data_IF_374175275118
#
_entry.id   IF_374175275118
#
_cell.length_a   1.000
_cell.length_b   1.000
_cell.length_c   1.000
_cell.angle_alpha   90.00
_cell.angle_beta   90.00
_cell.angle_gamma   90.00
#
_symmetry.space_group_name_H-M   'P 1'
#
loop_
_entity.id
_entity.type
_entity.pdbx_description
1 polymer ?
#
# COMPACT_ATOMS: atom_id res chain seq x y z
N UNK A 1 41.00 22.89 -87.73
CA UNK A 1 39.84 23.32 -88.42
C UNK A 1 38.41 22.86 -87.67
N UNK A 2 37.24 23.71 -87.74
CA UNK A 2 35.97 23.56 -87.23
C UNK A 2 35.68 23.19 -85.85
N UNK A 3 35.14 23.50 -84.99
CA UNK A 3 33.47 24.19 -84.69
C UNK A 3 33.14 22.38 -84.32
N UNK A 4 31.83 22.51 -83.31
CA UNK A 4 31.08 23.51 -82.74
C UNK A 4 30.94 23.94 -81.60
N UNK A 5 29.93 25.06 -81.42
CA UNK A 5 29.48 25.48 -80.34
C UNK A 5 27.86 24.49 -79.48
N UNK A 6 27.41 24.74 -78.86
CA UNK A 6 26.28 24.33 -78.27
C UNK A 6 26.03 25.43 -77.27
N UNK A 7 24.72 25.81 -76.94
CA UNK A 7 24.69 26.39 -75.90
C UNK A 7 23.29 25.67 -74.62
N UNK A 8 23.27 25.81 -74.03
CA UNK A 8 22.51 24.67 -72.80
C UNK A 8 22.79 25.96 -71.73
N UNK A 9 21.27 26.46 -71.36
CA UNK A 9 21.28 27.45 -70.03
C UNK A 9 20.14 26.70 -69.23
N UNK A 10 20.11 26.39 -67.96
CA UNK A 10 19.10 26.17 -66.91
C UNK A 10 19.70 26.38 -65.05
N UNK A 11 19.09 27.19 -64.51
CA UNK A 11 19.14 28.09 -63.36
C UNK A 11 18.69 27.60 -61.90
N UNK A 12 19.28 27.11 -60.97
CA UNK A 12 18.47 26.57 -59.47
C UNK A 12 20.04 27.02 -59.18
N UNK A 13 20.09 27.99 -58.26
CA UNK A 13 19.05 28.34 -56.69
C UNK A 13 20.20 28.05 -55.59
N UNK A 14 20.28 28.66 -54.55
CA UNK A 14 21.23 28.33 -53.34
C UNK A 14 20.43 27.11 -52.55
N UNK A 15 20.68 26.63 -51.85
CA UNK A 15 21.29 26.96 -50.63
C UNK A 15 22.53 25.70 -50.00
N UNK A 16 23.69 27.03 -49.02
CA UNK A 16 24.79 25.77 -48.10
C UNK A 16 23.83 24.42 -47.29
N UNK A 17 23.80 24.11 -46.85
CA UNK A 17 23.04 23.06 -45.72
C UNK A 17 24.04 22.80 -45.14
N UNK A 18 24.13 23.48 -43.83
CA UNK A 18 25.02 23.61 -42.38
C UNK A 18 24.50 21.59 -41.93
N UNK A 19 25.81 20.98 -42.33
CA UNK A 19 25.19 19.43 -41.40
C UNK A 19 25.50 19.49 -40.00
N UNK A 20 24.81 19.33 -39.30
CA UNK A 20 24.15 18.98 -38.15
C UNK A 20 23.88 17.62 -37.49
N UNK A 21 25.42 17.00 -37.42
CA UNK A 21 25.65 16.22 -37.08
C UNK A 21 24.74 15.58 -35.69
N UNK A 22 23.36 15.29 -35.91
CA UNK A 22 22.98 14.72 -34.51
C UNK A 22 23.34 13.24 -34.02
N UNK A 23 23.71 13.10 -33.20
CA UNK A 23 24.18 11.95 -32.81
C UNK A 23 23.17 11.09 -32.02
N UNK A 24 22.77 10.17 -33.14
CA UNK A 24 21.38 9.54 -33.00
C UNK A 24 21.71 7.78 -32.30
N UNK A 25 21.73 7.88 -30.86
CA UNK A 25 21.81 6.98 -30.02
C UNK A 25 21.10 5.92 -30.44
N UNK A 26 21.07 5.37 -31.15
CA UNK A 26 20.44 3.63 -31.78
C UNK A 26 20.66 2.52 -30.44
N UNK A 27 19.88 2.86 -29.21
CA UNK A 27 19.22 1.83 -28.40
C UNK A 27 19.35 0.17 -28.95
N UNK A 28 20.23 -0.45 -28.74
CA UNK A 28 20.12 -1.80 -29.19
C UNK A 28 19.48 -2.73 -28.24
N UNK A 29 18.55 -3.30 -28.51
CA UNK A 29 17.48 -3.87 -27.94
C UNK A 29 17.56 -5.41 -27.56
N UNK A 30 18.75 -5.43 -27.36
CA UNK A 30 19.19 -7.10 -27.24
C UNK A 30 20.39 -7.60 -25.90
N UNK A 31 19.25 -7.43 -24.85
CA UNK A 31 20.50 -8.08 -23.69
C UNK A 31 19.11 -8.49 -22.28
N UNK A 32 17.63 -8.07 -22.40
CA UNK A 32 17.46 -7.72 -20.65
C UNK A 32 15.76 -8.79 -20.65
N UNK A 33 15.83 -9.62 -19.52
CA UNK A 33 14.71 -10.53 -18.91
C UNK A 33 14.95 -10.61 -17.77
N UNK A 34 14.25 -11.60 -17.01
CA UNK A 34 12.79 -11.98 -16.47
C UNK A 34 11.61 -11.40 -16.68
N UNK A 35 10.70 -11.07 -16.32
CA UNK A 35 9.83 -11.25 -15.60
C UNK A 35 9.49 -11.75 -14.22
N UNK A 36 8.71 -11.68 -13.12
CA UNK A 36 7.88 -11.08 -12.88
C UNK A 36 6.50 -10.37 -14.11
N UNK A 37 5.75 -9.36 -13.77
CA UNK A 37 5.32 -8.68 -15.39
C UNK A 37 6.40 -8.06 -15.63
N UNK A 38 6.96 -8.83 -16.35
CA UNK A 38 8.40 -8.65 -17.44
C UNK A 38 9.82 -7.92 -16.47
N UNK A 39 10.13 -7.64 -15.10
CA UNK A 39 11.22 -8.07 -14.27
C UNK A 39 11.50 -8.98 -13.29
N UNK A 40 12.46 -9.49 -12.90
CA UNK A 40 13.60 -11.25 -12.92
C UNK A 40 12.94 -11.17 -11.18
N UNK A 41 13.68 -12.40 -10.80
CA UNK A 41 13.98 -12.43 -9.38
C UNK A 41 15.03 -12.03 -9.16
N UNK A 42 15.15 -11.45 -7.90
CA UNK A 42 16.22 -11.13 -7.22
C UNK A 42 17.24 -11.55 -7.18
N UNK A 43 18.54 -11.43 -6.74
CA UNK A 43 19.07 -12.31 -5.94
C UNK A 43 19.02 -12.59 -4.84
N UNK A 44 19.36 -13.55 -4.16
CA UNK A 44 19.21 -13.74 -2.31
C UNK A 44 20.07 -12.30 -1.83
N UNK A 45 19.55 -12.05 -0.59
CA UNK A 45 20.12 -10.88 0.12
C UNK A 45 20.48 -9.32 -0.34
N UNK A 46 19.67 -9.42 -2.14
CA UNK A 46 19.83 -8.18 -2.99
C UNK A 46 19.06 -6.82 -2.08
N UNK A 47 18.28 -7.29 -1.24
CA UNK A 47 17.38 -6.00 -1.17
C UNK A 47 16.59 -6.66 0.87
N UNK A 48 17.97 -6.26 1.71
CA UNK A 48 17.69 -7.07 3.14
C UNK A 48 16.53 -5.90 4.02
N UNK A 49 16.09 -4.98 3.05
CA UNK A 49 15.35 -4.00 3.62
C UNK A 49 13.99 -3.96 3.34
N UNK A 50 13.77 -5.39 2.61
CA UNK A 50 12.42 -5.25 1.76
C UNK A 50 11.57 -6.23 3.17
N UNK A 51 10.24 -5.54 3.15
CA UNK A 51 9.50 -6.29 4.12
C UNK A 51 8.27 -6.73 3.52
N UNK A 52 7.57 -8.05 4.66
CA UNK A 52 6.43 -8.30 3.45
C UNK A 52 5.33 -7.58 5.36
N UNK A 53 4.34 -7.40 4.70
CA UNK A 53 3.07 -7.30 5.83
C UNK A 53 2.34 -8.59 5.96
N UNK A 54 1.95 -9.03 7.07
CA UNK A 54 1.53 -10.62 7.10
C UNK A 54 0.42 -10.74 8.15
N UNK A 55 -0.40 -11.09 8.07
CA UNK A 55 -1.33 -11.29 8.83
C UNK A 55 -1.00 -12.36 10.37
N UNK A 56 -1.24 -12.36 11.45
CA UNK A 56 -1.01 -12.93 12.64
C UNK A 56 -1.53 -14.66 12.40
N UNK A 57 -2.59 -14.79 12.05
CA UNK A 57 -3.45 -16.05 12.52
C UNK A 57 -2.79 -16.74 10.80
N UNK A 58 -1.91 -16.51 9.67
CA UNK A 58 -2.06 -16.98 8.66
C UNK A 58 -1.08 -18.16 8.69
N UNK A 59 -0.92 -19.84 8.05
CA UNK A 59 -0.49 -21.19 8.37
C UNK A 59 1.26 -20.33 7.86
N UNK A 60 1.23 -20.00 7.05
CA UNK A 60 2.94 -19.14 6.76
C UNK A 60 2.87 -18.13 6.31
N UNK A 61 3.94 -17.49 5.66
CA UNK A 61 4.55 -15.73 5.16
C UNK A 61 3.52 -15.80 3.99
N UNK A 62 3.38 -16.74 3.18
CA UNK A 62 3.08 -16.99 1.80
C UNK A 62 1.54 -16.79 1.92
N UNK A 63 1.36 -17.28 2.62
CA UNK A 63 -0.53 -17.13 2.88
C UNK A 63 -0.86 -15.86 3.57
N UNK A 64 -0.22 -15.37 4.41
CA UNK A 64 -0.30 -14.13 5.46
C UNK A 64 -0.06 -12.55 4.35
N UNK A 65 0.65 -12.71 3.53
CA UNK A 65 1.27 -11.57 2.98
C UNK A 65 0.21 -10.99 2.42
N UNK A 66 -0.10 -9.28 2.58
CA UNK A 66 -1.01 -8.85 1.80
C UNK A 66 -0.50 -7.41 1.32
N UNK A 67 0.60 -6.42 1.63
CA UNK A 67 1.27 -6.02 1.39
C UNK A 67 2.76 -6.10 1.37
N UNK A 68 3.74 -5.53 0.93
CA UNK A 68 4.89 -4.44 1.15
C UNK A 68 4.95 -3.91 1.67
N UNK A 69 6.75 -3.64 2.56
CA UNK A 69 6.73 -2.71 3.12
C UNK A 69 8.80 -2.38 3.21
N UNK A 70 9.13 -1.27 3.86
CA UNK A 70 10.53 -1.50 3.76
C UNK A 70 10.95 -0.88 4.97
N UNK A 71 12.01 -1.34 5.60
CA UNK A 71 12.73 -1.71 6.83
C UNK A 71 13.85 0.15 7.07
N UNK A 72 13.20 0.85 7.79
CA UNK A 72 14.23 2.61 7.78
C UNK A 72 14.81 2.40 9.09
N UNK A 73 15.56 1.18 9.36
CA UNK A 73 16.60 0.79 10.86
C UNK A 73 15.61 1.55 12.19
N UNK A 74 16.42 0.93 13.14
CA UNK A 74 15.87 1.65 14.63
C UNK A 74 14.34 0.84 15.10
N UNK A 75 14.19 0.04 14.49
CA UNK A 75 12.39 -0.21 14.74
C UNK A 75 11.45 0.58 14.25
N UNK A 76 12.07 0.71 12.98
CA UNK A 76 10.72 1.36 11.88
C UNK A 76 10.68 0.70 10.85
N UNK A 77 9.34 0.69 10.32
CA UNK A 77 8.97 0.61 8.95
C UNK A 77 8.08 1.31 8.12
N UNK A 78 8.35 1.48 7.08
CA UNK A 78 7.86 2.54 6.27
C UNK A 78 6.74 1.76 5.03
N UNK A 79 5.35 2.13 5.20
CA UNK A 79 4.53 0.99 4.17
C UNK A 79 3.13 2.16 3.56
N UNK A 80 2.70 1.79 2.80
CA UNK A 80 1.27 2.80 2.03
C UNK A 80 0.50 2.60 3.34
N UNK A 81 -0.65 3.70 3.34
CA UNK A 81 -1.62 4.12 4.39
C UNK A 81 -2.90 3.10 4.32
N UNK A 82 -2.99 2.94 2.63
CA UNK A 82 -4.45 2.15 2.29
C UNK A 82 -3.90 0.73 2.82
N UNK A 83 -2.65 0.08 3.25
CA UNK A 83 -2.42 -1.40 3.77
C UNK A 83 -2.93 -1.62 5.21
N UNK A 84 -3.05 -0.26 5.90
CA UNK A 84 -2.95 -0.11 7.21
C UNK A 84 -3.92 0.23 7.89
N UNK A 85 -5.02 1.39 6.71
CA UNK A 85 -5.81 2.05 7.62
C UNK A 85 -6.90 1.59 8.63
N UNK A 86 -7.43 0.31 8.54
CA UNK A 86 -8.12 -0.45 9.06
C UNK A 86 -7.84 -2.39 9.15
N UNK A 87 -6.69 -2.05 10.38
CA UNK A 87 -6.24 -3.48 10.70
C UNK A 87 -5.69 -3.18 12.14
N UNK A 88 -5.93 -3.66 12.99
CA UNK A 88 -5.07 -3.52 14.26
C UNK A 88 -3.38 -3.69 14.61
N UNK A 89 -2.55 -3.44 14.85
CA UNK A 89 -1.64 -3.37 15.16
C UNK A 89 -1.08 -5.37 15.81
N UNK A 90 -2.22 -5.89 16.33
CA UNK A 90 -2.26 -7.15 17.28
C UNK A 90 -2.52 -8.04 15.93
N UNK A 91 -3.18 -7.51 14.63
CA UNK A 91 -4.19 -8.49 13.62
C UNK A 91 -2.64 -9.05 12.85
N UNK A 92 -1.36 -8.36 12.48
CA UNK A 92 -0.39 -8.55 11.85
C UNK A 92 0.65 -8.26 12.30
N UNK A 93 1.98 -9.10 11.70
CA UNK A 93 3.10 -8.40 12.20
C UNK A 93 4.27 -8.24 10.86
N UNK A 94 5.23 -7.75 11.18
CA UNK A 94 6.22 -7.29 9.81
C UNK A 94 7.28 -8.82 9.63
N UNK A 95 7.93 -9.11 8.21
CA UNK A 95 8.77 -9.98 8.00
C UNK A 95 10.12 -9.33 7.51
N UNK A 96 10.87 -9.13 7.84
CA UNK A 96 11.97 -7.94 7.33
C UNK A 96 13.21 -8.81 6.66
N UNK A 97 13.65 -8.66 5.28
CA UNK A 97 14.60 -9.32 4.75
C UNK A 97 14.58 -10.92 4.10
N UNK A 98 13.21 -11.10 4.32
CA UNK A 98 12.55 -12.68 3.71
C UNK A 98 12.74 -12.23 2.49
N UNK A 99 13.27 -13.21 1.31
CA UNK A 99 13.22 -13.42 0.44
C UNK A 99 12.26 -14.55 -0.37
N UNK A 100 11.89 -15.32 0.49
CA UNK A 100 11.07 -16.67 -0.11
C UNK A 100 10.11 -16.96 1.34
N UNK A 101 9.12 -16.32 0.56
CA UNK A 101 7.89 -16.55 1.85
C UNK A 101 7.27 -18.11 2.25
N UNK A 102 7.17 -18.85 1.23
CA UNK A 102 7.33 -20.21 1.82
C UNK A 102 8.14 -20.85 2.52
N UNK A 103 9.66 -19.95 3.13
CA UNK A 103 10.35 -20.75 4.43
C UNK A 103 10.70 -19.63 5.49
N UNK A 104 11.36 -20.45 6.38
CA UNK A 104 11.47 -19.68 7.83
C UNK A 104 12.84 -19.44 8.04
N UNK A 105 12.98 -18.66 9.06
CA UNK A 105 14.10 -18.70 9.36
C UNK A 105 15.01 -19.59 10.04
N UNK A 106 14.64 -20.50 10.34
CA UNK A 106 14.85 -21.66 11.02
C UNK A 106 14.92 -22.70 10.37
N UNK A 107 14.71 -22.41 8.67
CA UNK A 107 14.86 -23.20 7.48
C UNK A 107 16.27 -22.87 6.42
N UNK A 108 16.35 -21.46 6.93
CA UNK A 108 17.55 -20.57 6.08
C UNK A 108 17.33 -19.21 6.89
N UNK A 109 18.75 -18.93 7.04
CA UNK A 109 19.23 -17.94 8.01
C UNK A 109 18.77 -16.13 6.86
N UNK A 110 18.84 -16.91 5.48
CA UNK A 110 18.90 -15.61 4.87
C UNK A 110 17.29 -15.10 4.81
N UNK A 111 16.46 -15.56 5.24
CA UNK A 111 14.62 -15.32 5.55
C UNK A 111 14.49 -14.49 6.42
N UNK A 112 15.39 -13.82 6.60
CA UNK A 112 14.99 -12.28 7.92
C UNK A 112 14.04 -12.40 9.32
N UNK A 113 13.70 -11.62 9.47
CA UNK A 113 13.10 -11.07 11.21
C UNK A 113 11.67 -11.22 11.29
N UNK A 114 10.95 -12.18 12.04
CA UNK A 114 9.66 -11.48 12.43
C UNK A 114 9.57 -10.68 13.55
N UNK A 115 8.76 -9.12 13.45
CA UNK A 115 8.86 -8.82 14.34
C UNK A 115 7.44 -8.36 14.74
N UNK A 116 7.07 -8.41 15.91
CA UNK A 116 5.73 -7.93 16.20
C UNK A 116 5.62 -6.08 16.45
N UNK A 117 4.35 -5.79 16.04
CA UNK A 117 4.02 -4.53 15.57
C UNK A 117 3.64 -3.48 17.12
N UNK A 118 4.24 -2.42 17.35
CA UNK A 118 3.91 -1.38 18.53
C UNK A 118 2.97 -0.57 18.48
N UNK A 119 3.03 0.06 17.26
CA UNK A 119 2.38 1.39 16.95
C UNK A 119 2.15 1.87 15.51
N UNK A 120 0.55 2.31 15.03
CA UNK A 120 0.86 2.46 13.68
C UNK A 120 0.46 4.26 13.05
N UNK A 121 1.16 4.48 12.25
CA UNK A 121 0.85 5.98 11.90
C UNK A 121 0.90 6.40 10.41
N UNK A 122 -0.52 6.51 10.15
CA UNK A 122 -1.19 6.76 8.90
C UNK A 122 -0.95 8.18 8.69
N UNK A 123 -0.60 9.27 7.55
CA UNK A 123 -0.57 10.69 7.48
C UNK A 123 -2.28 11.11 7.47
N UNK A 124 -1.95 12.22 8.32
CA UNK A 124 -3.25 12.82 8.99
C UNK A 124 -4.09 12.78 7.82
N UNK A 125 -3.51 13.30 6.59
CA UNK A 125 -4.28 14.31 5.05
C UNK A 125 -4.80 12.88 4.45
N UNK A 126 -4.61 11.66 4.84
CA UNK A 126 -5.08 10.17 4.05
C UNK A 126 -6.26 10.39 3.53
N UNK A 127 -6.87 10.82 2.47
CA UNK A 127 -8.26 11.05 2.12
C UNK A 127 -8.79 9.53 1.96
N UNK A 128 -8.57 8.50 2.89
CA UNK A 128 -9.25 7.34 2.45
C UNK A 128 -8.94 6.48 0.84
N UNK A 129 -8.99 5.54 1.02
CA UNK A 129 -8.40 4.57 -0.52
C UNK A 129 -9.15 4.47 -1.76
N UNK A 130 -10.02 5.55 -1.62
CA UNK A 130 -10.84 6.30 -2.91
C UNK A 130 -9.53 7.11 -3.83
N UNK A 131 -9.07 7.99 -2.98
CA UNK A 131 -7.90 8.91 -3.77
C UNK A 131 -7.27 8.51 -3.76
N UNK A 132 -6.22 8.16 -2.79
CA UNK A 132 -4.76 7.59 -2.70
C UNK A 132 -4.34 8.78 -2.14
N UNK A 133 -4.31 10.70 -2.51
CA UNK A 133 -3.72 11.66 -1.77
C UNK A 133 -3.10 10.85 -0.27
N UNK A 134 -1.96 11.45 -0.19
CA UNK A 134 -1.17 11.11 1.00
C UNK A 134 -0.62 9.68 1.71
N UNK A 135 -0.74 8.63 0.44
CA UNK A 135 -0.65 7.52 0.69
C UNK A 135 -0.14 6.71 1.65
N UNK A 136 0.78 7.14 2.38
CA UNK A 136 2.38 6.72 3.54
C UNK A 136 1.90 6.41 5.08
N UNK A 137 2.06 5.46 5.31
CA UNK A 137 1.98 5.00 6.78
C UNK A 137 3.82 4.79 7.51
N UNK A 138 3.79 5.21 8.87
CA UNK A 138 4.86 4.21 9.10
C UNK A 138 4.25 3.04 10.41
N UNK A 139 4.93 2.81 10.77
CA UNK A 139 5.07 1.51 12.03
C UNK A 139 6.43 1.25 12.51
N UNK A 140 6.25 1.45 14.25
CA UNK A 140 6.63 1.21 14.91
C UNK A 140 7.08 -0.46 15.70
N UNK A 141 7.75 -0.95 15.76
CA UNK A 141 7.94 -2.02 16.47
C UNK A 141 8.62 -2.85 17.67
N UNK A 142 8.42 -3.40 18.60
CA UNK A 142 8.31 -3.60 19.54
C UNK A 142 9.72 -4.16 19.50
N UNK A 143 10.35 -4.81 19.23
CA UNK A 143 12.02 -5.40 19.25
C UNK A 143 12.53 -4.15 18.12
N UNK A 144 13.88 -4.12 17.55
CA UNK A 144 14.77 -3.57 16.74
C UNK A 144 15.30 -4.43 16.04
N UNK A 145 15.02 -5.04 14.96
CA UNK A 145 15.25 -6.31 13.82
C UNK A 145 17.11 -6.27 13.58
N UNK A 146 17.55 -6.98 13.50
CA UNK A 146 18.95 -6.93 12.97
C UNK A 146 18.53 -7.10 11.47
N UNK A 147 18.23 -6.33 10.43
CA UNK A 147 18.49 -5.91 9.31
C UNK A 147 18.77 -4.89 8.68
N UNK A 148 19.63 -4.54 7.48
CA UNK A 148 19.91 -3.24 7.12
C UNK A 148 18.79 -2.72 6.51
N UNK A 149 18.82 -1.42 6.69
CA UNK A 149 18.20 -0.07 6.47
C UNK A 149 18.19 0.24 5.29
N UNK A 150 16.97 0.80 4.80
CA UNK A 150 17.08 1.90 3.48
C UNK A 150 17.18 3.40 3.66
N UNK A 151 17.92 3.44 2.67
CA UNK A 151 18.23 5.10 2.95
C UNK A 151 16.81 6.15 1.86
N UNK A 152 16.42 6.91 2.92
CA UNK A 152 15.40 7.99 1.95
C UNK A 152 15.96 8.90 1.24
N UNK A 153 15.58 9.20 -0.24
CA UNK A 153 16.21 9.92 -1.02
C UNK A 153 14.92 11.08 -0.20
N UNK A 154 16.21 12.18 -0.20
CA UNK A 154 15.81 13.83 0.29
C UNK A 154 15.57 14.55 -0.93
N UNK A 155 15.33 14.39 -1.97
CA UNK A 155 15.46 15.63 -2.55
C UNK A 155 14.62 14.87 -4.27
N UNK A 156 13.41 15.27 -4.38
CA UNK A 156 12.89 14.65 -5.95
C UNK A 156 13.43 15.39 -6.85
N UNK A 157 14.01 16.63 -7.02
CA UNK A 157 14.67 16.95 -8.04
C UNK A 157 16.17 16.33 -8.51
N UNK A 158 16.64 15.05 -7.93
CA UNK A 158 17.49 14.75 -8.41
C UNK A 158 17.37 13.43 -9.55
N UNK A 159 16.02 13.41 -9.55
CA UNK A 159 15.41 12.47 -10.65
C UNK A 159 15.12 12.94 -12.00
N UNK A 160 15.55 11.96 -13.04
CA UNK A 160 15.72 12.74 -14.29
C UNK A 160 14.57 11.67 -15.36
N UNK A 161 14.03 12.56 -16.30
CA UNK A 161 12.82 11.54 -16.74
C UNK A 161 13.53 10.41 -17.91
N UNK A 162 13.34 9.31 -17.80
CA UNK A 162 13.35 7.95 -18.24
C UNK A 162 14.63 7.39 -17.52
N UNK A 163 15.10 8.12 -15.53
CA UNK A 163 15.73 7.44 -15.28
C UNK A 163 15.27 6.38 -14.68
N UNK A 164 16.23 4.54 -14.70
CA UNK A 164 15.55 3.38 -14.26
C UNK A 164 15.69 3.63 -12.57
N UNK A 165 14.12 3.02 -12.10
CA UNK A 165 13.73 3.19 -10.44
C UNK A 165 13.58 1.48 -10.55
N UNK A 166 14.19 0.75 -9.53
CA UNK A 166 13.56 -0.64 -9.54
C UNK A 166 12.75 -0.43 -7.84
N UNK A 167 11.33 -1.71 -8.74
CA UNK A 167 10.23 -1.85 -7.95
C UNK A 167 10.74 -3.28 -7.82
N UNK A 168 10.22 -3.86 -6.21
CA UNK A 168 10.60 -5.38 -5.69
C UNK A 168 9.23 -5.80 -4.96
N UNK A 169 8.78 -6.93 -4.95
CA UNK A 169 7.97 -7.77 -3.96
C UNK A 169 7.23 -9.22 -4.68
N UNK A 170 6.39 -9.17 -4.38
CA UNK A 170 5.85 -10.48 -4.07
C UNK A 170 4.33 -10.68 -4.60
N UNK A 171 3.81 -9.56 -5.67
CA UNK A 171 2.64 -9.12 -6.09
C UNK A 171 2.72 -9.78 -7.35
N UNK A 172 0.97 -10.14 -7.63
CA UNK A 172 0.58 -10.77 -9.59
C UNK A 172 1.16 -10.49 -10.38
N UNK A 173 1.46 -11.28 -11.03
CA UNK A 173 2.68 -11.32 -12.36
C UNK A 173 1.59 -11.80 -13.16
N UNK A 174 0.38 -11.46 -13.37
CA UNK A 174 -0.36 -11.51 -14.19
C UNK A 174 -1.26 -10.38 -14.26
N UNK A 175 -0.89 -9.57 -15.64
CA UNK A 175 -1.79 -8.25 -15.81
C UNK A 175 -3.24 -8.38 -16.27
N UNK A 176 -3.27 -9.62 -17.10
CA UNK A 176 -4.74 -9.79 -17.47
C UNK A 176 -5.23 -10.82 -16.74
N UNK A 177 -6.43 -9.43 -16.16
CA UNK A 177 -7.27 -9.98 -14.97
C UNK A 177 -8.54 -10.99 -15.68
N UNK A 178 -8.35 -11.80 -16.83
CA UNK A 178 -8.81 -13.08 -17.46
C UNK A 178 -8.30 -14.29 -17.06
N UNK A 179 -7.26 -14.24 -16.49
CA UNK A 179 -6.27 -15.23 -16.25
C UNK A 179 -6.33 -15.30 -14.27
N UNK A 180 -5.88 -16.28 -13.99
CA UNK A 180 -5.58 -16.56 -12.60
C UNK A 180 -4.60 -16.04 -12.00
N UNK A 181 -4.33 -15.08 -11.28
CA UNK A 181 -3.42 -14.33 -10.44
C UNK A 181 -2.17 -15.56 -9.71
N UNK A 182 -1.12 -14.85 -10.96
CA UNK A 182 -0.29 -15.83 -9.66
C UNK A 182 1.20 -15.07 -9.13
N UNK A 183 0.76 -15.26 -7.68
CA UNK A 183 1.65 -14.57 -6.93
C UNK A 183 3.03 -15.82 -6.16
N UNK A 184 3.86 -15.59 -6.62
CA UNK A 184 5.54 -16.10 -6.60
C UNK A 184 5.76 -16.08 -4.93
N UNK A 185 6.47 -16.57 -4.36
CA UNK A 185 6.94 -17.33 -3.07
C UNK A 185 8.31 -16.33 -3.43
N UNK A 186 9.23 -16.21 -4.38
CA UNK A 186 10.47 -16.15 -3.99
C UNK A 186 10.82 -14.15 -4.82
N UNK A 187 11.01 -13.36 -4.24
CA UNK A 187 10.88 -12.31 -4.27
C UNK A 187 11.65 -11.61 -5.78
N UNK A 188 10.78 -10.58 -6.46
CA UNK A 188 11.15 -10.31 -7.92
C UNK A 188 11.18 -8.84 -7.79
N UNK A 189 11.96 -8.50 -8.95
CA UNK A 189 12.34 -7.07 -9.36
C UNK A 189 12.03 -7.09 -10.39
N UNK A 190 11.32 -5.41 -10.58
CA UNK A 190 11.27 -5.00 -12.13
C UNK A 190 12.23 -2.99 -12.30
N UNK A 191 12.83 -3.07 -13.21
CA UNK A 191 13.01 -1.83 -13.89
C UNK A 191 12.39 -0.85 -14.39
N UNK A 192 11.23 0.35 -13.85
CA UNK A 192 10.26 0.87 -14.52
C UNK A 192 11.35 2.29 -14.81
N UNK A 193 11.23 2.93 -16.07
CA UNK A 193 11.14 4.44 -16.05
C UNK A 193 10.98 6.00 -14.89
N UNK A 194 11.25 6.89 -14.53
CA UNK A 194 10.92 7.86 -13.89
C UNK A 194 9.99 8.41 -15.43
N UNK A 195 8.77 8.88 -14.42
CA UNK A 195 7.80 9.97 -15.36
C UNK A 195 7.72 11.18 -14.86
N UNK A 196 7.60 12.05 -15.26
CA UNK A 196 7.40 13.70 -14.51
C UNK A 196 5.96 13.45 -14.21
N UNK A 197 5.68 14.27 -13.09
CA UNK A 197 4.70 14.16 -12.66
C UNK A 197 3.59 14.90 -13.83
N UNK A 198 3.81 16.22 -14.67
CA UNK A 198 3.41 16.33 -16.00
C UNK A 198 2.95 15.56 -16.89
N UNK A 199 3.59 14.65 -17.26
CA UNK A 199 4.44 13.51 -18.05
C UNK A 199 2.63 12.79 -17.86
N UNK A 200 2.47 12.60 -16.41
CA UNK A 200 1.57 11.41 -15.82
C UNK A 200 0.11 12.29 -15.54
N UNK A 201 -0.06 13.47 -15.05
CA UNK A 201 -1.44 14.05 -14.98
C UNK A 201 -1.52 14.47 -16.80
N UNK A 202 -0.99 14.33 -17.88
CA UNK A 202 -1.53 14.33 -19.33
C UNK A 202 -2.31 13.26 -19.44
N UNK A 203 -2.31 12.47 -18.68
CA UNK A 203 -3.09 11.06 -18.80
C UNK A 203 -4.85 11.16 -18.33
N UNK A 204 -5.04 12.44 -17.84
CA UNK A 204 -5.99 12.53 -17.26
C UNK A 204 -6.89 11.60 -16.07
N UNK A 205 -8.25 11.70 -15.88
CA UNK A 205 -9.02 11.15 -15.20
C UNK A 205 -8.32 11.27 -13.64
N UNK A 206 -8.19 10.07 -13.01
CA UNK A 206 -7.53 10.19 -11.79
C UNK A 206 -5.84 10.89 -11.73
N UNK A 207 -5.19 10.47 -12.46
CA UNK A 207 -3.67 11.13 -13.08
C UNK A 207 -3.77 12.87 -13.03
N UNK A 208 -4.82 13.09 -13.22
CA UNK A 208 -4.82 14.74 -13.12
C UNK A 208 -5.03 15.64 -11.83
N UNK A 209 -5.10 14.79 -10.43
CA UNK A 209 -5.33 14.87 -9.14
C UNK A 209 -3.28 15.09 -8.78
N UNK A 210 -2.93 14.27 -9.46
CA UNK A 210 -1.65 14.00 -8.89
C UNK A 210 -0.56 15.49 -8.16
N UNK A 211 -0.20 15.13 -6.92
CA UNK A 211 -0.03 16.55 -6.40
C UNK A 211 1.86 16.00 -5.79
N UNK A 212 2.59 16.94 -5.04
CA UNK A 212 3.98 16.99 -4.81
C UNK A 212 4.08 15.57 -4.00
N UNK A 213 2.65 14.69 -3.04
CA UNK A 213 2.66 13.65 -2.61
C UNK A 213 2.66 12.35 -3.59
N UNK A 214 2.86 12.52 -4.74
CA UNK A 214 3.26 11.48 -5.47
C UNK A 214 4.03 11.35 -6.58
N UNK A 215 4.40 10.45 -7.15
CA UNK A 215 5.53 10.55 -8.29
C UNK A 215 5.05 8.79 -9.28
N UNK A 216 5.33 8.96 -10.58
CA UNK A 216 5.00 7.94 -11.27
C UNK A 216 6.06 7.27 -12.00
N UNK A 217 6.11 6.19 -12.38
CA UNK A 217 6.91 5.44 -13.14
C UNK A 217 6.54 3.90 -14.03
N UNK A 218 7.07 4.21 -15.09
CA UNK A 218 6.73 2.54 -15.90
C UNK A 218 6.74 3.44 -17.24
N UNK A 219 6.66 1.95 -18.48
CA UNK A 219 6.68 2.46 -19.70
C UNK A 219 5.64 3.17 -20.06
N UNK A 220 5.67 3.59 -21.09
CA UNK A 220 3.93 4.38 -21.99
C UNK A 220 3.48 2.87 -23.13
N UNK A 221 4.62 1.70 -23.21
CA UNK A 221 3.71 0.80 -23.61
C UNK A 221 2.96 -0.24 -23.21
N UNK A 222 3.16 0.44 -21.64
CA UNK A 222 2.84 -0.19 -20.10
C UNK A 222 3.96 -2.00 -20.47
N UNK A 223 3.63 -3.21 -20.02
CA UNK A 223 4.32 -4.47 -20.22
C UNK A 223 5.09 -4.69 -18.47
N UNK A 224 5.98 -3.63 -18.10
CA UNK A 224 6.37 -3.59 -17.14
C UNK A 224 5.68 -3.29 -15.64
N UNK A 225 5.21 -3.67 -14.59
CA UNK A 225 4.55 -2.77 -13.18
C UNK A 225 5.21 -3.41 -12.33
N UNK A 226 4.87 -3.32 -11.17
CA UNK A 226 4.00 -3.83 -9.68
C UNK A 226 2.84 -3.92 -9.79
N UNK A 227 2.17 -4.67 -9.00
CA UNK A 227 0.62 -5.10 -8.97
C UNK A 227 0.08 -5.41 -7.40
N UNK A 228 -1.12 -5.94 -7.50
CA UNK A 228 -1.68 -6.72 -6.03
C UNK A 228 -0.77 -7.32 -5.65
N UNK A 229 -0.44 -6.98 -4.61
CA UNK A 229 0.29 -7.38 -3.60
C UNK A 229 1.62 -6.60 -3.22
N UNK A 230 2.23 -5.72 -4.11
CA UNK A 230 3.15 -4.87 -4.12
C UNK A 230 3.08 -3.48 -3.34
N UNK A 231 1.99 -3.17 -3.01
CA UNK A 231 1.59 -2.15 -2.71
C UNK A 231 2.19 -2.11 -0.97
N UNK A 232 2.41 -0.54 -0.65
CA UNK A 232 3.49 -0.53 0.35
C UNK A 232 4.47 -0.58 0.21
N UNK A 233 5.02 -1.19 -0.98
CA UNK A 233 6.52 -2.13 -1.12
C UNK A 233 7.45 -0.46 -1.43
N UNK A 234 8.86 -0.89 -1.61
CA UNK A 234 9.99 0.37 -2.06
C UNK A 234 9.83 0.17 -3.40
N UNK A 235 9.50 1.47 -3.63
CA UNK A 235 10.30 2.04 -5.34
C UNK A 235 11.73 2.78 -4.94
N UNK A 236 12.84 2.58 -5.53
CA UNK A 236 14.22 2.88 -5.46
C UNK A 236 15.25 2.85 -6.61
N UNK A 237 15.99 4.24 -6.12
CA UNK A 237 16.85 4.63 -7.31
C UNK A 237 18.32 3.40 -7.00
N UNK A 238 19.24 3.24 -7.77
CA UNK A 238 20.04 2.44 -7.91
C UNK A 238 21.59 3.66 -8.29
N UNK A 239 22.18 4.39 -7.43
CA UNK A 239 23.71 5.27 -7.83
C UNK A 239 24.78 4.91 -7.44
N UNK A 240 25.17 3.47 -8.26
CA UNK A 240 26.15 2.56 -8.14
C UNK A 240 25.88 1.93 -6.92
N UNK A 241 26.95 1.84 -5.87
CA UNK A 241 26.29 0.76 -4.69
C UNK A 241 25.33 1.57 -3.46
N UNK A 242 24.43 3.01 -3.91
CA UNK A 242 23.68 3.56 -2.96
C UNK A 242 22.55 3.01 -3.44
N UNK A 243 21.76 2.67 -2.52
CA UNK A 243 20.31 1.86 -3.15
C UNK A 243 19.78 3.59 -1.95
N UNK A 244 18.62 4.21 -2.38
CA UNK A 244 17.97 5.07 -2.06
C UNK A 244 16.23 5.05 -2.36
N UNK A 245 15.73 4.77 -1.55
CA UNK A 245 13.71 4.85 -1.50
C UNK A 245 13.41 6.26 -1.96
N UNK A 246 12.84 6.00 -3.48
CA UNK A 246 12.62 7.35 -4.15
C UNK A 246 10.77 7.52 -3.92
N UNK A 247 9.89 6.23 -3.50
CA UNK A 247 8.65 5.52 -3.36
C UNK A 247 8.44 4.75 -2.48
N UNK A 248 7.00 4.54 -2.83
CA UNK A 248 5.97 3.82 -2.02
C UNK A 248 4.63 2.92 -3.15
N UNK A 249 5.00 2.29 -3.41
CA UNK A 249 4.11 1.66 -4.16
C UNK A 249 2.59 1.92 -4.21
N UNK A 250 1.76 2.17 -4.39
CA UNK A 250 0.31 2.95 -4.16
C UNK A 250 -1.06 2.69 -5.32
N UNK A 251 -0.87 3.10 -6.37
CA UNK A 251 -1.90 2.57 -7.15
C UNK A 251 -1.93 2.73 -8.78
N UNK A 252 -2.37 2.43 -9.53
CA UNK A 252 -2.27 2.03 -11.08
C UNK A 252 -3.65 2.03 -11.73
N UNK A 253 -4.02 2.11 -12.95
CA UNK A 253 -5.12 2.05 -13.83
C UNK A 253 -5.27 0.77 -14.27
N UNK A 254 -4.89 -0.78 -13.31
CA UNK A 254 -4.44 -1.46 -14.22
C UNK A 254 -2.82 -1.98 -13.73
N UNK A 255 -2.58 -3.12 -13.75
CA UNK A 255 -1.28 -3.19 -13.68
C UNK A 255 -0.58 -3.05 -15.33
N UNK A 256 0.89 -2.67 -15.61
CA UNK A 256 1.16 -2.91 -16.86
C UNK A 256 0.80 -2.50 -18.38
N UNK A 257 -0.69 -1.95 -17.60
CA UNK A 257 -1.49 -1.36 -19.32
C UNK A 257 -0.67 -0.24 -19.98
N UNK A 258 -0.98 -0.18 -21.41
CA UNK A 258 -0.35 1.01 -21.92
C UNK A 258 -0.82 2.07 -21.94
N UNK A 259 -0.03 3.00 -21.27
CA UNK A 259 -0.90 4.77 -20.87
C UNK A 259 -1.19 4.62 -19.75
N UNK A 260 -0.83 3.44 -18.74
CA UNK A 260 -1.27 3.37 -17.19
C UNK A 260 0.23 3.16 -16.56
N UNK A 261 0.28 4.21 -15.90
CA UNK A 261 2.00 4.32 -15.21
C UNK A 261 1.36 4.11 -13.86
N UNK A 262 2.14 3.39 -13.40
CA UNK A 262 2.38 3.01 -11.57
C UNK A 262 2.65 3.91 -10.80
N UNK A 263 1.75 4.82 -9.84
CA UNK A 263 1.90 5.73 -8.66
C UNK A 263 2.25 5.37 -7.54
N UNK A 264 3.30 6.32 -6.99
CA UNK A 264 3.69 5.84 -5.64
C UNK A 264 4.03 6.90 -4.86
N UNK A 265 3.64 7.05 -3.48
CA UNK A 265 3.92 8.06 -2.69
C UNK A 265 5.25 8.53 -2.66
N UNK A 266 5.50 9.94 -2.68
CA UNK A 266 6.62 10.38 -2.83
C UNK A 266 7.31 10.09 -1.49
N UNK A 267 8.63 10.10 -1.34
CA UNK A 267 9.31 10.11 -0.20
C UNK A 267 10.20 11.33 -0.05
N UNK A 268 10.18 11.91 -0.71
CA UNK A 268 11.21 13.18 -0.39
C UNK A 268 10.39 14.16 -0.09
N UNK A 269 9.04 13.74 -0.50
CA UNK A 269 7.94 15.04 0.08
C UNK A 269 7.67 14.97 1.53
N UNK A 270 7.67 13.95 1.96
CA UNK A 270 7.08 13.07 3.43
C UNK A 270 8.27 13.20 4.31
N UNK A 271 9.24 13.92 3.73
CA UNK A 271 10.68 13.96 4.90
C UNK A 271 10.29 14.58 6.29
N UNK A 272 9.94 15.35 6.21
CA UNK A 272 9.18 16.29 7.30
C UNK A 272 8.55 15.49 8.45
N UNK A 273 7.66 14.89 7.60
CA UNK A 273 6.27 13.77 8.59
C UNK A 273 6.99 12.45 9.01
N UNK A 274 7.92 12.37 7.71
CA UNK A 274 8.35 10.81 8.69
C UNK A 274 9.87 11.03 10.10
N UNK A 275 10.45 12.10 10.04
CA UNK A 275 11.22 12.50 11.08
C UNK A 275 10.54 13.39 12.17
N UNK A 276 9.21 13.97 11.87
CA UNK A 276 8.16 14.19 13.10
C UNK A 276 8.03 13.21 13.75
N UNK A 277 7.40 12.23 13.21
CA UNK A 277 6.75 11.01 13.89
C UNK A 277 7.72 10.28 14.63
N UNK A 278 9.20 10.19 14.08
CA UNK A 278 10.42 9.12 14.68
C UNK A 278 10.67 10.01 15.89
N UNK A 279 11.34 11.36 15.42
CA UNK A 279 11.01 12.63 16.74
C UNK A 279 10.54 12.67 17.56
N UNK A 280 9.17 12.64 17.67
CA UNK A 280 8.22 13.50 18.73
C UNK A 280 8.42 12.30 20.02
N UNK A 281 8.76 11.40 20.04
CA UNK A 281 9.33 10.60 21.56
C UNK A 281 7.54 10.25 21.90
N UNK A 282 6.40 9.84 21.65
CA UNK A 282 5.42 9.25 21.60
C UNK A 282 4.99 8.25 20.82
N UNK A 283 4.97 7.25 21.83
CA UNK A 283 3.87 5.94 20.96
C UNK A 283 2.92 5.85 21.40
N UNK A 284 2.07 5.76 20.42
CA UNK A 284 0.62 5.52 20.63
C UNK A 284 0.06 4.69 19.08
N UNK A 285 -1.24 4.11 19.52
CA UNK A 285 -1.72 3.27 17.90
C UNK A 285 -2.39 4.77 17.27
N UNK A 286 -2.51 5.18 16.24
CA UNK A 286 -3.87 6.42 15.64
C UNK A 286 -4.85 5.86 15.22
N UNK A 287 -4.91 4.03 14.97
CA UNK A 287 -6.23 3.73 14.57
C UNK A 287 -6.52 2.58 15.25
N UNK A 288 -7.63 2.33 15.69
CA UNK A 288 -8.29 1.52 16.35
C UNK A 288 -9.30 0.30 15.28
N UNK A 289 -9.68 -0.36 15.16
CA UNK A 289 -10.57 -1.54 13.91
C UNK A 289 -11.37 -2.71 14.86
N UNK A 290 -12.99 -2.60 15.11
CA UNK A 290 -13.24 -3.18 15.86
C UNK A 290 -14.83 -3.39 15.17
N UNK A 291 -14.88 -4.83 15.71
CA UNK A 291 -16.10 -6.13 14.96
C UNK A 291 -16.99 -6.06 16.50
N UNK A 292 -18.23 -5.18 16.44
CA UNK A 292 -19.62 -4.90 17.59
C UNK A 292 -19.93 -6.08 17.02
N UNK A 293 -19.68 -7.39 18.34
CA UNK A 293 -20.69 -8.68 18.22
C UNK A 293 -21.24 -8.54 19.43
N UNK A 294 -20.72 -7.49 20.60
CA UNK A 294 -21.27 -7.08 21.89
C UNK A 294 -22.33 -5.99 22.19
N UNK A 295 -23.14 -6.33 23.12
CA UNK A 295 -23.80 -4.69 23.50
C UNK A 295 -23.32 -3.66 24.26
N UNK A 296 -22.19 -4.23 24.66
CA UNK A 296 -21.44 -2.93 24.91
C UNK A 296 -19.54 -3.11 24.32
N UNK A 297 -19.18 -2.13 24.36
CA UNK A 297 -17.64 -1.82 23.67
C UNK A 297 -17.21 -1.72 24.36
N UNK A 298 -15.97 -1.72 25.01
CA UNK A 298 -15.10 -1.29 26.30
C UNK A 298 -13.52 -1.31 24.99
N UNK A 299 -12.73 0.02 25.31
CA UNK A 299 -11.44 0.08 24.32
C UNK A 299 -10.35 0.87 25.43
N UNK A 300 -9.19 0.64 25.20
CA UNK A 300 -8.56 0.78 25.91
C UNK A 300 -7.00 1.40 24.79
N UNK A 301 -7.08 2.89 25.36
CA UNK A 301 -5.61 3.77 24.05
C UNK A 301 -4.32 3.96 24.94
N UNK A 302 -3.26 3.09 25.13
CA UNK A 302 -2.04 3.44 25.21
C UNK A 302 -1.32 4.51 25.08
N UNK A 303 -0.64 5.63 25.52
CA UNK A 303 0.18 6.39 25.09
C UNK A 303 1.41 6.54 25.99
N UNK A 304 2.58 6.31 25.43
CA UNK A 304 3.35 5.79 25.96
C UNK A 304 4.66 6.73 26.20
N UNK A 305 5.42 7.46 26.80
CA UNK A 305 6.86 7.98 26.22
C UNK A 305 8.08 7.19 26.33
N UNK A 306 8.18 7.78 24.58
CA UNK A 306 9.47 7.10 24.58
C UNK A 306 10.37 8.18 24.36
N UNK A 307 10.24 9.08 24.68
CA UNK A 307 11.33 9.62 24.90
C UNK A 307 12.11 10.05 26.03
N UNK A 308 13.81 10.79 26.19
CA UNK A 308 14.34 11.08 27.19
C UNK A 308 13.68 12.21 28.47
N UNK A 309 12.84 12.75 28.05
CA UNK A 309 12.42 13.84 28.63
C UNK A 309 10.78 13.26 29.25
N UNK A 310 10.45 14.37 30.01
CA UNK A 310 9.39 14.12 30.81
C UNK A 310 8.31 14.34 29.78
N UNK A 311 6.70 13.72 29.64
CA UNK A 311 5.51 14.04 29.04
C UNK A 311 5.00 14.77 29.69
N UNK A 312 3.93 15.60 29.56
CA UNK A 312 2.52 15.96 30.04
C UNK A 312 1.47 15.72 29.24
N UNK A 313 0.24 15.39 29.43
CA UNK A 313 -0.86 15.29 28.46
C UNK A 313 -1.75 16.94 29.09
N UNK A 314 -2.14 17.29 27.98
CA UNK A 314 -2.63 18.66 28.56
C UNK A 314 -4.34 18.69 28.30
N UNK A 315 -4.79 18.00 27.44
CA UNK A 315 -6.23 18.06 27.14
C UNK A 315 -6.63 16.62 26.16
N UNK A 316 -7.74 16.17 26.76
CA UNK A 316 -8.24 15.18 26.18
C UNK A 316 -9.61 15.42 25.51
N UNK A 317 -9.93 15.11 24.08
CA UNK A 317 -11.10 15.91 23.77
C UNK A 317 -11.55 14.91 22.63
N UNK A 318 -12.96 14.48 23.38
CA UNK A 318 -13.95 13.08 22.59
C UNK A 318 -14.62 14.59 21.38
N UNK A 319 -14.64 14.03 20.62
CA UNK A 319 -15.48 14.68 19.35
C UNK A 319 -17.15 15.07 19.23
N UNK A 320 -17.44 16.57 19.57
CA UNK A 320 -18.60 16.91 20.02
C UNK A 320 -19.53 16.45 20.68
N UNK A 321 -19.77 15.58 18.88
CA UNK A 321 -21.34 14.58 18.96
C UNK A 321 -20.90 12.53 19.39
N UNK A 322 -19.69 12.76 19.94
CA UNK A 322 -19.15 11.78 20.16
C UNK A 322 -20.00 10.59 20.92
N UNK A 323 -20.32 9.05 20.26
CA UNK A 323 -20.86 8.30 21.05
C UNK A 323 -20.25 7.21 21.90
N UNK A 324 -18.81 7.76 21.87
CA UNK A 324 -18.28 6.93 23.18
C UNK A 324 -18.18 8.07 24.47
N UNK A 325 -17.51 7.16 25.62
CA UNK A 325 -17.64 8.07 26.97
C UNK A 325 -16.41 7.63 27.73
N UNK A 326 -15.30 8.72 27.78
CA UNK A 326 -14.19 8.11 28.80
C UNK A 326 -14.49 7.99 30.51
N UNK A 327 -14.42 6.25 30.71
CA UNK A 327 -14.40 5.97 31.96
C UNK A 327 -13.55 5.71 33.29
N UNK A 328 -12.37 6.15 32.47
CA UNK A 328 -11.27 5.87 33.46
C UNK A 328 -10.07 6.64 32.83
N UNK A 329 -9.41 7.35 33.02
CA UNK A 329 -7.99 8.03 32.65
C UNK A 329 -6.90 8.04 33.17
N UNK A 330 -5.73 7.76 32.90
CA UNK A 330 -4.73 7.68 33.94
C UNK A 330 -3.62 8.81 33.68
N UNK A 331 -4.13 9.63 32.25
CA UNK A 331 -3.10 10.40 31.59
C UNK A 331 -3.33 12.10 31.72
N UNK A 332 -4.20 12.40 32.09
CA UNK A 332 -4.55 13.62 32.73
C UNK A 332 -4.53 14.05 34.62
N UNK A 333 -3.84 15.40 34.26
CA UNK A 333 -3.13 15.32 35.92
C UNK A 333 -1.66 14.99 36.37
N UNK A 334 -1.30 13.73 35.42
CA UNK A 334 0.22 13.14 35.87
C UNK A 334 1.17 13.64 34.63
N UNK A 335 2.51 13.04 35.10
CA UNK A 335 3.91 13.25 34.39
C UNK A 335 3.90 12.55 33.86
N UNK A 336 4.05 11.61 32.83
CA UNK A 336 4.80 10.72 32.42
C UNK A 336 6.50 11.10 32.30
N UNK A 337 6.73 10.23 33.04
CA UNK A 337 8.53 9.42 33.09
C UNK A 337 8.92 9.04 31.60
N UNK A 338 10.45 9.30 31.30
CA UNK A 338 10.80 8.35 30.00
C UNK A 338 10.37 6.47 30.35
N UNK A 339 10.07 5.93 29.27
CA UNK A 339 9.42 4.46 29.29
C UNK A 339 7.97 4.67 30.15
N UNK A 340 7.20 5.74 30.72
CA UNK A 340 6.10 5.23 31.23
C UNK A 340 4.90 5.30 30.39
N UNK A 341 3.89 4.94 30.82
CA UNK A 341 2.66 4.60 29.88
C UNK A 341 1.57 4.84 30.72
N UNK A 342 0.38 5.74 30.23
CA UNK A 342 -1.18 6.05 30.84
C UNK A 342 -1.96 4.95 29.68
N UNK A 343 -3.43 5.06 30.26
CA UNK A 343 -4.44 4.79 29.44
C UNK A 343 -5.32 5.43 29.82
N UNK A 344 -6.43 5.36 28.48
CA UNK A 344 -7.37 6.16 28.43
C UNK A 344 -8.91 5.22 27.91
N UNK A 345 -9.39 4.34 28.51
CA UNK A 345 -10.46 4.03 28.36
C UNK A 345 -12.00 4.48 28.44
N UNK A 346 -12.64 4.15 27.08
CA UNK A 346 -13.36 4.31 26.35
C UNK A 346 -14.49 3.55 27.02
N UNK A 347 -15.81 3.79 26.31
CA UNK A 347 -16.99 2.84 26.82
C UNK A 347 -18.14 3.24 25.77
N UNK A 348 -18.79 2.43 25.20
CA UNK A 348 -20.26 2.79 24.54
C UNK A 348 -21.00 1.60 24.50
N UNK A 349 -22.43 1.39 24.06
CA UNK A 349 -23.06 0.41 23.54
C UNK A 349 -23.25 0.57 21.99
N UNK A 350 -23.57 -0.77 21.68
CA UNK A 350 -23.80 -1.59 20.40
C UNK A 350 -25.59 -0.37 19.70
N UNK A 351 -26.04 -0.28 20.56
CA UNK A 351 -27.14 0.94 20.44
C UNK A 351 -26.85 2.27 20.27
N UNK A 352 -25.97 2.80 20.67
CA UNK A 352 -25.36 4.21 20.68
C UNK A 352 -24.72 4.34 19.39
N UNK A 353 -23.59 3.48 19.04
CA UNK A 353 -22.95 3.25 18.01
C UNK A 353 -23.48 3.28 17.02
N UNK A 354 -24.42 2.14 17.09
CA UNK A 354 -25.14 2.27 15.19
C UNK A 354 -26.60 1.96 15.55
N UNK A 355 -27.30 3.12 16.03
CA UNK A 355 -28.63 3.94 16.13
C UNK A 355 -29.56 3.00 15.58
N UNK A 356 -29.70 2.67 14.14
CA UNK A 356 -30.72 2.47 12.58
C UNK A 356 -30.02 0.80 12.79
N UNK A 357 -30.80 -0.16 12.49
CA UNK A 357 -30.42 -1.52 12.08
C UNK A 357 -29.82 -1.55 10.34
N UNK A 358 -29.33 -0.08 9.61
CA UNK A 358 -28.65 -0.23 8.19
C UNK A 358 -27.77 0.42 9.20
N UNK A 359 -26.99 0.90 10.29
CA UNK A 359 -25.72 1.61 10.05
C UNK A 359 -25.20 -0.01 10.29
N UNK A 360 -23.87 0.00 9.60
CA UNK A 360 -22.99 -0.73 9.32
C UNK A 360 -21.27 -0.56 9.81
N UNK A 361 -21.50 0.92 9.72
CA UNK A 361 -19.80 1.42 9.92
C UNK A 361 -20.11 2.65 11.20
N UNK A 362 -19.40 3.11 11.65
CA UNK A 362 -18.99 3.98 12.93
C UNK A 362 -17.83 4.73 12.97
N UNK A 363 -17.33 5.62 13.22
CA UNK A 363 -16.00 6.33 13.01
C UNK A 363 -16.09 7.54 14.09
N UNK A 364 -14.91 6.81 15.42
CA UNK A 364 -15.03 8.41 16.26
C UNK A 364 -13.95 8.75 16.43
N UNK A 365 -13.64 9.93 16.37
CA UNK A 365 -12.48 11.02 16.99
C UNK A 365 -12.43 10.88 18.30
N UNK A 366 -10.75 10.95 19.05
CA UNK A 366 -10.61 10.96 20.16
C UNK A 366 -9.34 12.36 19.88
N UNK A 367 -9.02 13.31 20.21
CA UNK A 367 -8.05 14.21 20.27
C UNK A 367 -7.01 14.41 21.61
N UNK A 368 -5.81 14.11 21.72
CA UNK A 368 -4.72 14.35 22.97
C UNK A 368 -4.15 15.74 22.47
N UNK A 369 -4.21 16.50 23.35
CA UNK A 369 -3.21 17.54 23.60
C UNK A 369 -2.01 17.20 24.39
N UNK A 370 -0.68 17.50 23.99
CA UNK A 370 0.36 17.16 24.69
C UNK A 370 1.08 18.90 25.05
N UNK A 371 2.42 18.12 26.15
CA UNK A 371 3.45 19.28 25.95
C UNK A 371 4.44 19.30 25.36
N UNK A 372 4.54 18.33 23.95
CA UNK A 372 5.45 18.23 23.09
C UNK A 372 5.23 19.24 21.83
N UNK A 373 6.47 19.51 21.32
CA UNK A 373 6.37 20.66 20.15
C UNK A 373 4.94 21.22 19.62
N UNK A 374 5.42 22.47 20.41
CA UNK A 374 4.12 23.77 20.46
C UNK A 374 2.43 23.22 20.44
N UNK A 375 2.52 22.23 21.15
CA UNK A 375 1.01 21.50 21.83
C UNK A 375 0.35 20.64 20.80
N UNK A 376 1.36 19.48 20.55
CA UNK A 376 1.07 18.72 19.33
C UNK A 376 -0.48 17.55 20.24
N UNK A 377 -0.86 17.64 18.41
CA UNK A 377 -1.98 16.89 18.94
C UNK A 377 -2.23 15.58 18.42
N UNK A 378 -2.21 14.11 19.22
CA UNK A 378 -2.41 13.23 19.07
C UNK A 378 -3.49 12.46 18.54
N UNK A 379 -3.91 12.12 17.57
CA UNK A 379 -5.50 12.08 16.66
C UNK A 379 -5.63 10.72 16.96
N UNK A 380 -6.89 10.07 17.60
CA UNK A 380 -7.21 8.38 17.51
C UNK A 380 -8.45 8.09 17.00
N UNK A 381 -8.31 7.58 15.67
CA UNK A 381 -8.92 7.16 14.98
C UNK A 381 -9.69 5.91 15.52
N UNK A 382 -10.73 5.90 16.13
CA UNK A 382 -11.42 4.47 16.63
C UNK A 382 -12.78 4.18 15.56
N UNK A 383 -12.47 2.92 15.07
CA UNK A 383 -13.25 2.85 13.48
C UNK A 383 -14.13 0.68 14.39
N UNK A 384 -15.50 1.56 14.64
CA UNK A 384 -16.42 0.31 14.83
C UNK A 384 -17.34 -0.36 13.55
N UNK A 385 -17.09 -1.46 13.57
CA UNK A 385 -17.97 -2.10 12.69
C UNK A 385 -19.11 -3.34 13.07
N UNK A 386 -20.14 -3.14 13.13
CA UNK A 386 -21.44 -3.81 13.49
C UNK A 386 -21.36 -4.95 12.65
N UNK A 387 -20.58 -6.39 13.49
CA UNK A 387 -20.36 -7.66 13.12
C UNK A 387 -21.71 -8.29 12.70
N UNK A 388 -21.96 -7.94 10.84
CA UNK A 388 -23.06 -8.49 10.15
C UNK A 388 -22.99 -10.28 10.22
N UNK A 389 -22.90 -11.23 11.08
CA UNK A 389 -23.03 -12.66 11.57
C UNK A 389 -23.38 -12.68 9.93
N UNK A 390 -23.36 -13.86 9.02
CA UNK A 390 -23.55 -14.10 8.20
C UNK A 390 -25.02 -14.67 8.15
N UNK A 391 -25.85 -13.83 7.30
CA UNK A 391 -27.43 -14.29 6.75
C UNK A 391 -27.05 -15.59 5.94
N UNK A 392 -26.90 -16.90 6.43
CA UNK A 392 -27.03 -17.68 5.22
C UNK A 392 -28.01 -17.56 3.95
N UNK A 393 -27.73 -17.48 3.17
CA UNK A 393 -28.55 -17.32 2.28
C UNK A 393 -29.23 -18.40 2.28
N UNK A 394 -30.34 -18.25 2.64
CA UNK A 394 -31.50 -19.47 2.78
C UNK A 394 -32.09 -19.65 1.43
N UNK A 395 -31.10 -20.36 0.45
CA UNK A 395 -31.60 -21.20 -0.96
C UNK A 395 -32.58 -22.05 -0.69
N UNK A 396 -34.15 -21.22 -1.49
CA UNK A 396 -35.12 -21.88 -1.01
C UNK A 396 -35.09 -23.64 -1.98
N UNK A 397 -34.34 -24.45 -1.44
CA UNK A 397 -34.46 -25.77 -2.27
C UNK A 397 -35.83 -26.19 -1.88
N UNK A 398 -36.55 -26.35 -2.49
CA UNK A 398 -37.97 -26.85 -1.89
C UNK A 398 -37.91 -28.68 -2.01
N UNK A 399 -37.12 -28.70 -1.05
CA UNK A 399 -36.61 -30.50 -0.34
C UNK A 399 -38.36 -30.69 -0.14
N UNK A 400 -38.92 -30.83 -0.85
CA UNK A 400 -40.40 -32.00 -0.85
C UNK A 400 -40.21 -33.46 0.36
N UNK A 401 -40.51 -33.31 1.15
CA UNK A 401 -40.23 -34.65 1.80
C UNK A 401 -41.32 -35.96 1.20
N UNK A 402 -41.22 -36.69 0.22
CA UNK A 402 -42.39 -37.84 0.14
C UNK A 402 -41.48 -39.25 0.50
N UNK A 403 -42.08 -39.77 0.99
CA UNK A 403 -42.15 -40.91 1.97
C UNK A 403 -41.85 -42.51 0.69
N UNK A 404 -41.17 -43.50 0.84
CA UNK A 404 -41.23 -44.45 0.31
C UNK A 404 -42.66 -45.09 0.12
N UNK A 405 -43.14 -45.46 -1.04
CA UNK A 405 -44.43 -46.39 -1.29
C UNK A 405 -43.81 -46.91 -3.03
N UNK A 406 -44.88 -48.04 -3.28
CA UNK A 406 -44.25 -48.53 -4.12
C UNK A 406 -45.62 -48.15 -5.25
N UNK A 407 -45.35 -49.23 -6.65
CA UNK A 407 -45.90 -49.26 -7.91
C UNK A 407 -45.88 -47.56 -8.73
N UNK A 408 -46.03 -47.56 -9.84
CA UNK A 408 -45.77 -48.85 -10.79
C UNK A 408 -46.01 -48.95 -12.21
N UNK A 409 -45.47 -49.33 -13.49
CA UNK A 409 -45.12 -49.64 -14.98
C UNK A 409 -45.56 -48.13 -15.68
N UNK A 410 -45.03 -48.25 -16.79
CA UNK A 410 -45.31 -47.09 -17.67
C UNK A 410 -44.47 -46.45 -19.09
N UNK A 411 -44.53 -46.92 -20.17
CA UNK A 411 -43.67 -46.82 -21.04
C UNK A 411 -44.09 -45.88 -21.71
N UNK A 412 -43.25 -45.05 -22.86
CA UNK A 412 -43.24 -43.52 -23.91
C UNK A 412 -43.51 -42.40 -23.28
N UNK A 413 -43.49 -41.49 -24.06
CA UNK A 413 -42.79 -41.19 -25.07
C UNK A 413 -43.11 -39.95 -26.01
N UNK A 414 -41.79 -38.92 -26.56
CA UNK A 414 -41.57 -38.47 -27.92
C UNK A 414 -42.57 -37.05 -27.49
N UNK A 415 -42.09 -36.12 -28.58
CA UNK A 415 -42.44 -34.81 -29.02
C UNK A 415 -42.67 -33.62 -27.90
N UNK A 416 -41.62 -32.65 -29.18
CA UNK A 416 -41.78 -31.45 -29.06
C UNK A 416 -42.11 -30.11 -28.62
N UNK A 417 -41.34 -29.28 -28.73
CA UNK A 417 -41.89 -27.94 -28.95
C UNK A 417 -43.24 -27.23 -28.67
N UNK A 418 -43.87 -25.96 -28.48
CA UNK A 418 -43.11 -24.60 -28.35
C UNK A 418 -43.77 -23.57 -27.98
N UNK A 419 -43.36 -22.37 -27.38
CA UNK A 419 -44.19 -21.15 -27.09
C UNK A 419 -45.01 -20.67 -26.08
N UNK A 420 -44.90 -20.14 -25.22
CA UNK A 420 -44.28 -18.98 -24.92
C UNK A 420 -45.40 -18.15 -24.27
N UNK A 421 -44.97 -17.08 -23.22
CA UNK A 421 -45.52 -15.50 -23.07
C UNK A 421 -45.74 -15.67 -21.81
N UNK A 422 -45.53 -14.72 -20.74
CA UNK A 422 -45.91 -13.80 -19.64
C UNK A 422 -46.10 -14.70 -18.49
N UNK A 423 -46.41 -14.33 -17.39
CA UNK A 423 -45.44 -12.88 -16.63
C UNK A 423 -44.27 -13.13 -16.12
#
# INVERSE_FOLDING_TARGET
MYKSIWVGVLASVFASQISANTHNQQWSLDQWMPRIIEGEESDVNAWPFMTALVKNNAINTYKGQFCGASYLGGGWVLTAAHCVERINVNDFHVHIGVHNLLKTASEDENEGERAEIKAVYVNEKYAAASDYSNDIALIELRSKPNADAVALKTTEGDLSEGQLLTVMGWGNTVADRNHPPHYPSVLRQVDVPYVPRTTCQNLNGAYAKIGNDAICAGFPEGGYDSCQGDSGGPLVVKEGDNVQQVGIVSWGNGCAQPNAYGVYANVAYFQDWIAKIKELGISYSQYTYRKVTQPSVEEELVIENTSDTALSILDIELEPDSKLTITTNTCLGETLEPSTSCSIHLTSTSKKLFPRSTDAREVQQLTVTTNRENNEKLSFALMFERDQENKEVTTSSSGGSISWSLLGLGLLGWFRFRQGVKW
#
